data_IF_118720240105
#
_entry.id   IF_118720240105
#
_cell.length_a   1.000
_cell.length_b   1.000
_cell.length_c   1.000
_cell.angle_alpha   90.00
_cell.angle_beta   90.00
_cell.angle_gamma   90.00
#
_symmetry.space_group_name_H-M   'P 1'
#
loop_
_entity.id
_entity.type
_entity.pdbx_description
1 polymer ?
#
# COMPACT_ATOMS: atom_id res chain seq x y z
N UNK A 1 9.74 2.38 -2.74
CA UNK A 1 9.76 3.76 -1.06
C UNK A 1 8.25 3.80 -1.05
N UNK A 2 7.90 4.03 -2.14
CA UNK A 2 6.30 4.40 -2.38
C UNK A 2 5.37 3.36 -2.16
N UNK A 3 5.80 2.14 -2.08
CA UNK A 3 5.25 1.34 -0.82
C UNK A 3 5.08 1.79 0.62
N UNK A 4 6.17 2.13 1.51
CA UNK A 4 5.94 2.72 2.28
C UNK A 4 5.36 3.70 2.68
N UNK A 5 5.21 5.16 1.74
CA UNK A 5 4.80 6.18 1.81
C UNK A 5 3.32 5.83 2.03
N UNK A 6 3.05 4.77 0.68
CA UNK A 6 1.60 4.66 0.68
C UNK A 6 0.94 4.00 2.19
N UNK A 7 1.34 3.38 2.60
CA UNK A 7 1.33 2.49 4.16
C UNK A 7 1.22 3.43 5.02
N UNK A 8 1.70 4.42 5.23
CA UNK A 8 2.35 5.41 5.94
C UNK A 8 0.85 6.29 5.99
N UNK A 9 0.47 6.77 4.76
CA UNK A 9 -0.40 7.71 4.83
C UNK A 9 -2.01 6.48 4.87
N UNK A 10 -2.46 5.57 4.55
CA UNK A 10 -3.33 4.88 4.62
C UNK A 10 -3.36 4.84 6.36
N UNK A 11 -2.43 4.29 7.21
CA UNK A 11 -2.47 4.33 8.94
C UNK A 11 -2.92 6.00 9.35
N UNK A 12 -1.89 6.58 9.17
CA UNK A 12 -2.43 8.35 9.46
C UNK A 12 -3.96 8.43 9.14
N UNK A 13 -4.26 8.17 7.59
CA UNK A 13 -5.97 8.32 7.77
C UNK A 13 -6.64 7.31 8.31
N UNK A 14 -6.15 6.50 9.21
CA UNK A 14 -7.30 5.71 9.87
C UNK A 14 -7.29 4.18 8.99
N UNK A 15 -7.31 3.99 8.02
CA UNK A 15 -7.81 2.83 6.88
C UNK A 15 -6.49 1.84 7.01
N UNK A 16 -7.65 0.75 6.99
CA UNK A 16 -6.63 -0.47 6.85
C UNK A 16 -5.78 -0.56 5.68
N UNK A 17 -4.83 -1.05 5.67
CA UNK A 17 -3.49 -1.80 5.00
C UNK A 17 -3.52 -2.53 4.87
N UNK A 18 -4.31 -2.40 3.35
CA UNK A 18 -4.46 -4.13 2.39
C UNK A 18 -4.28 -4.18 1.03
N UNK A 19 -4.40 -4.99 0.49
CA UNK A 19 -4.12 -5.33 -0.89
C UNK A 19 -4.95 -4.35 -1.45
N UNK A 20 -5.94 -4.07 -1.63
CA UNK A 20 -6.62 -3.69 -1.90
C UNK A 20 -6.56 -1.70 -2.11
N UNK A 21 -6.46 -1.15 -0.88
CA UNK A 21 -6.41 -0.16 -0.13
C UNK A 21 -5.04 0.34 -0.70
N UNK A 22 -3.90 -0.33 -0.58
CA UNK A 22 -2.48 0.26 -1.31
C UNK A 22 -2.13 0.12 -2.63
N UNK A 23 -3.06 -0.93 -3.32
CA UNK A 23 -3.15 -0.82 -4.61
C UNK A 23 -3.69 0.58 -5.10
N UNK A 24 -4.84 0.71 -4.56
CA UNK A 24 -5.70 1.99 -5.01
C UNK A 24 -4.62 3.19 -4.91
N UNK A 25 -4.33 3.62 -3.80
CA UNK A 25 -3.05 4.70 -3.49
C UNK A 25 -1.70 4.49 -4.53
N UNK A 26 -1.61 3.51 -4.84
CA UNK A 26 -0.52 3.33 -5.99
C UNK A 26 -0.80 3.53 -7.06
N UNK A 27 -1.59 3.12 -7.65
CA UNK A 27 -2.57 3.74 -9.44
C UNK A 27 -2.64 4.84 -9.32
N UNK A 28 -3.51 5.21 -7.98
CA UNK A 28 -3.68 6.91 -8.06
C UNK A 28 -2.74 7.45 -8.23
N UNK A 29 -1.56 7.24 -7.68
CA UNK A 29 -0.12 8.01 -8.05
C UNK A 29 0.29 7.73 -8.84
N UNK A 30 -0.39 7.38 -10.15
CA UNK A 30 0.52 6.94 -11.38
C UNK A 30 1.28 5.88 -11.21
N UNK A 31 1.91 5.21 -10.41
CA UNK A 31 2.44 4.16 -10.21
C UNK A 31 1.84 2.96 -10.72
N UNK A 32 2.73 1.38 -11.26
CA UNK A 32 2.12 0.09 -11.45
C UNK A 32 2.64 -0.71 -10.57
N UNK A 33 1.95 -0.67 -9.36
CA UNK A 33 1.96 -1.93 -7.99
C UNK A 33 1.89 -3.15 -8.41
N UNK A 34 3.69 -3.70 -8.02
CA UNK A 34 3.67 -4.89 -8.29
C UNK A 34 3.19 -5.93 -6.91
N UNK A 35 1.92 -7.06 -7.52
CA UNK A 35 1.07 -7.78 -6.51
C UNK A 35 1.68 -8.52 -5.35
N UNK A 36 2.90 -8.81 -5.82
CA UNK A 36 3.68 -9.92 -4.74
C UNK A 36 4.43 -8.29 -4.04
N UNK A 37 5.37 -7.49 -4.42
CA UNK A 37 5.68 -6.58 -3.27
C UNK A 37 4.48 -5.75 -2.17
N UNK A 38 3.26 -5.80 -2.86
CA UNK A 38 1.91 -5.31 -2.00
C UNK A 38 1.62 -6.49 -0.89
N UNK A 39 1.53 -7.76 -1.98
CA UNK A 39 1.46 -9.20 -0.64
C UNK A 39 2.37 -9.24 0.31
N UNK A 40 4.12 -8.86 0.42
CA UNK A 40 4.97 -9.20 0.59
C UNK A 40 4.83 -8.00 2.11
N UNK A 41 4.15 -6.81 1.52
CA UNK A 41 4.03 -5.67 2.82
C UNK A 41 3.15 -5.47 3.80
N UNK A 42 1.96 -6.36 3.20
CA UNK A 42 1.11 -6.15 3.83
C UNK A 42 1.11 -7.54 5.00
N UNK A 43 1.37 -8.67 4.40
CA UNK A 43 2.37 -9.83 5.55
C UNK A 43 3.40 -8.81 6.44
N UNK A 44 4.16 -8.19 5.95
CA UNK A 44 5.25 -7.53 6.92
C UNK A 44 4.36 -6.74 8.23
N UNK A 45 3.55 -6.25 8.08
CA UNK A 45 2.61 -5.54 8.93
C UNK A 45 1.48 -5.71 9.47
N UNK A 46 1.16 -7.13 9.78
CA UNK A 46 -0.10 -8.21 10.79
C UNK A 46 1.45 -7.79 11.43
#
# INVERSE_FOLDING_TARGET
MEYIYAAMLLHRAGKEINEENLTRVLKAAGTDPDPVRVKSLVAALK
#
